data_IF_801014201018
#
_entry.id   IF_801014201018
#
_cell.length_a   1.000
_cell.length_b   1.000
_cell.length_c   1.000
_cell.angle_alpha   90.00
_cell.angle_beta   90.00
_cell.angle_gamma   90.00
#
_symmetry.space_group_name_H-M   'P 1'
#
loop_
_entity.id
_entity.type
_entity.pdbx_description
1 polymer ?
#
# COMPACT_ATOMS: atom_id res chain seq x y z
N UNK A 1 41.39 1.18 -65.57
CA UNK A 1 41.61 0.57 -64.56
C UNK A 1 40.35 0.35 -63.49
N UNK A 2 40.47 -0.97 -62.96
CA UNK A 2 40.19 -2.11 -63.42
C UNK A 2 39.63 -3.29 -62.63
N UNK A 3 39.28 -4.57 -62.84
CA UNK A 3 39.12 -5.53 -62.01
C UNK A 3 37.62 -5.54 -61.45
N UNK A 4 37.06 -7.14 -61.19
CA UNK A 4 37.16 -8.12 -61.43
C UNK A 4 36.90 -9.49 -60.26
N UNK A 5 36.74 -9.75 -60.47
CA UNK A 5 36.35 -11.77 -60.05
C UNK A 5 35.86 -11.55 -58.27
N UNK A 6 35.77 -12.51 -57.85
CA UNK A 6 34.94 -13.14 -56.93
C UNK A 6 35.56 -14.07 -55.88
N UNK A 7 35.15 -15.05 -55.31
CA UNK A 7 33.89 -15.36 -53.74
C UNK A 7 34.86 -15.78 -52.97
N UNK A 8 34.04 -15.85 -51.75
CA UNK A 8 34.45 -16.63 -49.95
C UNK A 8 33.44 -17.51 -49.63
N UNK A 9 33.88 -18.85 -49.76
CA UNK A 9 34.06 -20.23 -48.96
C UNK A 9 33.67 -20.34 -47.29
N UNK A 10 32.57 -20.57 -46.76
CA UNK A 10 32.82 -21.36 -45.53
C UNK A 10 33.48 -21.71 -44.39
N UNK A 11 33.43 -21.78 -43.09
CA UNK A 11 32.87 -23.54 -42.58
C UNK A 11 32.31 -23.22 -41.69
N UNK A 12 31.41 -24.29 -41.36
CA UNK A 12 30.59 -24.99 -39.88
C UNK A 12 31.31 -25.66 -38.85
N UNK A 13 30.58 -25.53 -38.04
CA UNK A 13 30.84 -26.57 -36.95
C UNK A 13 32.00 -27.12 -36.50
N UNK A 14 32.10 -27.90 -34.97
CA UNK A 14 31.44 -28.32 -33.96
C UNK A 14 31.60 -28.04 -32.47
N UNK A 15 30.07 -28.48 -31.64
CA UNK A 15 30.05 -28.98 -30.21
C UNK A 15 31.33 -29.55 -29.44
N UNK A 16 31.49 -28.92 -28.30
CA UNK A 16 31.05 -30.42 -27.06
C UNK A 16 30.26 -29.63 -25.91
N UNK A 17 29.14 -30.33 -25.79
CA UNK A 17 28.71 -31.38 -24.79
C UNK A 17 29.70 -31.52 -23.74
N UNK A 18 28.89 -31.26 -22.50
CA UNK A 18 29.49 -31.92 -21.32
C UNK A 18 29.36 -31.21 -19.66
N UNK A 19 28.93 -31.44 -19.26
CA UNK A 19 28.52 -31.33 -17.71
C UNK A 19 27.80 -29.87 -17.04
N UNK A 20 26.94 -30.35 -16.24
CA UNK A 20 26.14 -29.78 -15.29
C UNK A 20 26.68 -30.18 -14.09
N UNK A 21 26.54 -29.32 -13.05
CA UNK A 21 25.44 -29.17 -12.00
C UNK A 21 25.73 -27.43 -11.63
N UNK A 22 24.20 -27.20 -11.32
CA UNK A 22 23.46 -25.95 -10.35
C UNK A 22 24.73 -25.64 -9.52
N UNK A 23 24.98 -24.29 -9.52
CA UNK A 23 25.15 -23.57 -8.97
C UNK A 23 24.33 -22.29 -8.27
N UNK A 24 22.84 -22.53 -7.58
CA UNK A 24 22.38 -21.68 -7.02
C UNK A 24 22.88 -20.24 -7.07
N UNK A 25 22.77 -19.03 -7.78
CA UNK A 25 22.34 -17.64 -7.73
C UNK A 25 20.83 -17.61 -6.89
N UNK A 26 21.00 -18.26 -5.81
CA UNK A 26 20.13 -17.54 -4.82
C UNK A 26 20.20 -16.11 -4.94
N UNK A 27 19.10 -15.81 -6.08
CA UNK A 27 18.71 -14.27 -6.04
C UNK A 27 17.69 -14.08 -4.66
N UNK A 28 18.83 -13.42 -3.70
CA UNK A 28 17.82 -13.04 -2.12
C UNK A 28 17.15 -12.20 -2.71
N UNK A 29 15.97 -12.53 -3.20
CA UNK A 29 14.39 -11.70 -3.20
C UNK A 29 14.90 -10.85 -1.65
N UNK A 30 14.70 -9.65 -1.79
CA UNK A 30 14.42 -9.22 -0.55
C UNK A 30 12.67 -9.57 -0.41
N UNK A 31 12.78 -10.53 1.29
CA UNK A 31 12.01 -10.72 1.93
C UNK A 31 11.36 -9.68 1.87
N UNK A 32 9.91 -8.89 1.31
CA UNK A 32 9.52 -7.81 1.55
C UNK A 32 9.24 -8.24 2.82
N UNK A 33 9.56 -8.15 3.76
CA UNK A 33 9.06 -8.15 5.62
C UNK A 33 7.90 -7.11 5.58
N UNK A 34 6.81 -8.17 5.23
CA UNK A 34 5.25 -7.86 5.70
C UNK A 34 5.55 -7.16 7.18
N UNK A 35 5.53 -6.05 7.07
CA UNK A 35 5.60 -5.56 8.28
C UNK A 35 4.47 -6.07 8.92
N UNK A 36 4.32 -6.49 10.03
CA UNK A 36 3.02 -6.75 10.10
C UNK A 36 2.42 -5.93 10.08
N UNK A 37 0.69 -6.27 9.81
CA UNK A 37 -0.17 -4.84 9.63
C UNK A 37 -0.73 -4.62 10.92
N UNK A 38 -0.32 -3.37 11.45
CA UNK A 38 -0.30 -2.73 12.42
C UNK A 38 -2.05 -3.05 13.44
N UNK A 39 -1.76 -4.11 14.74
CA UNK A 39 -2.85 -4.64 14.83
C UNK A 39 -4.12 -3.39 14.83
N UNK A 40 -5.10 -3.53 15.28
CA UNK A 40 -6.54 -2.89 15.43
C UNK A 40 -6.17 -2.38 16.99
N UNK A 41 -5.22 -3.29 17.86
CA UNK A 41 -4.71 -3.16 19.32
C UNK A 41 -3.77 -1.86 18.87
N UNK A 42 -3.07 -1.83 18.31
CA UNK A 42 -1.98 -1.21 18.01
C UNK A 42 -2.49 0.30 17.82
N UNK A 43 -3.07 -0.22 16.53
CA UNK A 43 -3.29 1.52 15.85
C UNK A 43 -4.64 2.27 16.91
N UNK A 44 -5.50 1.53 17.90
CA UNK A 44 -6.19 2.05 18.97
C UNK A 44 -5.41 2.72 19.72
N UNK A 45 -4.21 2.33 20.23
CA UNK A 45 -2.83 2.58 21.22
C UNK A 45 -2.38 3.62 20.35
N UNK A 46 -1.53 3.59 19.49
CA UNK A 46 -1.24 5.10 18.78
C UNK A 46 -2.18 6.06 18.67
N UNK A 47 -3.10 6.01 18.31
CA UNK A 47 -4.30 7.21 18.08
C UNK A 47 -4.41 7.48 19.50
N UNK A 48 -5.03 6.70 20.58
CA UNK A 48 -5.00 7.40 22.04
C UNK A 48 -3.71 8.22 22.32
N UNK A 49 -2.59 7.43 22.34
CA UNK A 49 -1.14 8.34 22.55
C UNK A 49 -1.37 9.65 21.56
N UNK A 50 -1.81 9.52 20.50
CA UNK A 50 -1.78 10.47 19.41
C UNK A 50 -2.18 11.99 19.90
N UNK A 51 -4.12 11.37 20.47
CA UNK A 51 -4.81 12.50 21.06
C UNK A 51 -4.08 13.14 22.23
N UNK A 52 -3.59 12.14 23.47
CA UNK A 52 -3.33 12.93 24.51
C UNK A 52 -1.83 13.82 23.92
N UNK A 53 -0.73 13.34 22.98
CA UNK A 53 0.34 14.54 22.62
C UNK A 53 -0.32 15.55 22.26
N UNK A 54 -1.85 15.99 21.24
CA UNK A 54 -2.22 16.52 20.56
C UNK A 54 -2.85 17.62 21.59
N UNK A 55 -3.31 17.02 22.54
CA UNK A 55 -4.07 17.61 23.92
C UNK A 55 -5.34 18.60 22.66
N UNK A 56 -5.90 16.96 22.53
CA UNK A 56 -7.39 17.54 22.41
C UNK A 56 -8.19 18.06 23.30
N UNK A 57 -9.18 18.90 23.24
CA UNK A 57 -10.14 19.26 24.63
C UNK A 57 -10.87 18.65 24.00
N UNK A 58 -12.16 18.99 24.93
CA UNK A 58 -13.48 18.37 25.41
C UNK A 58 -14.41 19.23 24.26
N UNK A 59 -14.10 20.33 23.72
CA UNK A 59 -14.39 21.42 22.62
C UNK A 59 -14.25 20.21 20.96
N UNK A 60 -13.09 19.99 20.86
CA UNK A 60 -12.77 19.50 19.73
C UNK A 60 -12.76 17.73 20.01
N UNK A 61 -13.59 17.05 20.55
CA UNK A 61 -13.78 15.28 20.76
C UNK A 61 -14.93 14.90 20.12
N UNK A 62 -15.87 15.94 19.75
CA UNK A 62 -16.80 15.40 18.75
C UNK A 62 -15.43 15.39 17.04
N UNK A 63 -14.82 16.07 16.74
CA UNK A 63 -14.19 16.39 15.63
C UNK A 63 -13.13 14.83 15.37
N UNK A 64 -12.77 14.76 16.70
CA UNK A 64 -11.46 13.67 16.96
C UNK A 64 -12.09 11.93 16.83
N UNK A 65 -13.32 11.86 17.79
CA UNK A 65 -14.09 10.81 17.20
C UNK A 65 -15.00 10.24 15.82
N UNK A 66 -15.15 11.74 15.26
CA UNK A 66 -15.35 11.58 13.96
C UNK A 66 -14.20 10.95 13.08
N UNK A 67 -12.81 11.52 13.07
CA UNK A 67 -12.00 10.51 12.81
C UNK A 67 -11.38 9.39 12.97
N UNK A 68 -11.89 9.33 13.80
CA UNK A 68 -11.88 7.34 14.75
C UNK A 68 -12.70 6.75 13.78
N UNK A 69 -13.72 7.11 14.09
CA UNK A 69 -15.26 7.10 13.09
C UNK A 69 -14.87 6.39 11.64
N UNK A 70 -14.30 7.31 10.90
CA UNK A 70 -13.98 7.30 9.97
C UNK A 70 -12.87 6.47 9.32
N UNK A 71 -11.56 6.92 10.22
CA UNK A 71 -10.47 5.53 10.33
C UNK A 71 -10.94 4.02 10.22
N UNK A 72 -11.58 4.03 11.30
CA UNK A 72 -12.43 2.40 11.84
C UNK A 72 -12.81 2.05 10.39
N UNK A 73 -13.84 2.62 9.86
CA UNK A 73 -14.78 2.09 8.53
C UNK A 73 -13.79 1.83 7.09
N UNK A 74 -12.61 2.55 7.50
CA UNK A 74 -11.94 2.49 6.19
C UNK A 74 -10.72 1.17 6.15
N UNK A 75 -10.78 1.19 7.57
CA UNK A 75 -9.85 -0.31 8.43
C UNK A 75 -10.85 -1.33 7.65
N UNK A 76 -12.10 -1.27 8.31
CA UNK A 76 -13.00 -2.90 7.81
C UNK A 76 -12.31 -2.91 6.40
N UNK A 77 -11.50 -3.96 6.18
CA UNK A 77 -11.68 -4.43 4.40
C UNK A 77 -12.64 -4.88 4.74
N UNK A 78 -13.54 -5.08 3.35
CA UNK A 78 -14.76 -5.28 2.53
C UNK A 78 -14.95 -6.62 2.57
N UNK A 79 -15.26 -7.27 3.67
CA UNK A 79 -15.66 -8.30 3.88
C UNK A 79 -17.15 -8.72 3.32
N UNK A 80 -17.20 -8.23 2.25
CA UNK A 80 -18.08 -8.81 0.94
C UNK A 80 -18.45 -10.13 1.24
N UNK A 81 -19.00 -10.90 0.40
CA UNK A 81 -19.10 -12.69 0.47
C UNK A 81 -17.84 -12.93 -0.22
N UNK A 82 -17.14 -13.40 0.91
CA UNK A 82 -15.82 -13.52 0.32
C UNK A 82 -15.78 -14.40 -1.00
N UNK A 83 -15.43 -14.11 -2.26
CA UNK A 83 -14.76 -14.69 -3.35
C UNK A 83 -15.35 -16.58 -3.18
N UNK A 84 -16.60 -16.38 -3.62
CA UNK A 84 -17.60 -17.62 -3.60
C UNK A 84 -17.36 -17.98 -5.35
N UNK A 85 -16.47 -18.89 -5.43
CA UNK A 85 -15.85 -19.52 -6.46
C UNK A 85 -16.26 -18.94 -8.33
N UNK A 86 -16.43 -17.35 -8.48
CA UNK A 86 -17.51 -17.02 -9.55
C UNK A 86 -15.39 -16.88 -10.56
N UNK A 87 -15.23 -18.24 -11.56
CA UNK A 87 -14.28 -17.94 -12.19
C UNK A 87 -14.69 -16.97 -13.25
N UNK A 88 -15.91 -16.11 -13.13
CA UNK A 88 -16.05 -15.46 -14.32
C UNK A 88 -15.63 -14.00 -14.33
N UNK A 89 -14.30 -13.66 -15.14
CA UNK A 89 -13.50 -12.33 -15.10
C UNK A 89 -14.70 -11.00 -15.30
N UNK A 90 -15.89 -11.12 -15.50
CA UNK A 90 -16.33 -9.77 -15.57
C UNK A 90 -17.11 -10.09 -14.07
N UNK A 91 -17.24 -10.76 -13.60
CA UNK A 91 -18.15 -10.46 -12.11
C UNK A 91 -16.85 -9.81 -11.13
N UNK A 92 -15.82 -10.73 -12.07
CA UNK A 92 -14.61 -10.81 -10.83
C UNK A 92 -14.09 -9.05 -10.93
N UNK A 93 -14.55 -8.60 -12.19
CA UNK A 93 -13.83 -6.93 -12.33
C UNK A 93 -15.17 -6.33 -11.57
N UNK A 94 -15.91 -6.51 -11.69
CA UNK A 94 -17.61 -5.65 -11.06
C UNK A 94 -17.24 -5.53 -9.54
N UNK A 95 -16.96 -6.72 -8.61
CA UNK A 95 -16.56 -6.73 -7.35
C UNK A 95 -15.39 -6.19 -7.30
N UNK A 96 -13.99 -6.01 -7.66
CA UNK A 96 -12.85 -5.03 -7.80
C UNK A 96 -13.33 -3.62 -7.95
N UNK A 97 -14.32 -3.38 -8.84
CA UNK A 97 -14.68 -2.24 -9.08
C UNK A 97 -15.23 -1.63 -8.19
N UNK A 98 -15.94 -2.32 -7.38
CA UNK A 98 -17.49 -1.69 -6.33
C UNK A 98 -16.32 -1.70 -4.90
N UNK A 99 -14.98 -2.90 -4.98
CA UNK A 99 -14.17 -2.79 -3.66
C UNK A 99 -13.46 -1.03 -4.12
N UNK A 100 -12.89 -1.27 -5.12
CA UNK A 100 -12.16 0.42 -5.41
C UNK A 100 -12.71 1.54 -4.86
N UNK A 101 -13.84 1.55 -5.61
CA UNK A 101 -15.02 2.58 -5.11
C UNK A 101 -15.31 2.97 -3.93
N UNK A 102 -15.59 2.10 -3.20
CA UNK A 102 -15.82 1.82 -1.65
C UNK A 102 -14.69 2.35 -0.89
N UNK A 103 -13.51 2.18 -1.09
CA UNK A 103 -12.22 2.20 -0.62
C UNK A 103 -11.56 3.90 -1.01
N UNK A 104 -11.85 4.04 -2.17
CA UNK A 104 -11.69 5.71 -2.64
C UNK A 104 -12.96 6.55 -1.33
N UNK A 105 -14.36 5.80 -1.62
CA UNK A 105 -15.19 6.97 -0.31
C UNK A 105 -14.83 7.00 1.37
N UNK A 106 -13.99 5.39 1.68
CA UNK A 106 -13.86 5.58 2.50
C UNK A 106 -12.45 6.72 2.89
N UNK A 107 -11.31 6.67 2.34
CA UNK A 107 -10.06 7.65 2.43
C UNK A 107 -10.92 8.75 2.24
N UNK A 108 -11.66 9.31 1.14
CA UNK A 108 -12.33 10.84 1.27
C UNK A 108 -13.53 11.05 2.24
N UNK A 109 -13.69 9.96 3.35
CA UNK A 109 -14.39 9.96 4.57
C UNK A 109 -13.47 10.81 5.77
N UNK A 110 -12.31 9.72 5.52
CA UNK A 110 -11.20 10.41 6.41
C UNK A 110 -10.86 11.82 6.54
N UNK A 111 -9.97 11.28 5.03
CA UNK A 111 -9.93 13.18 4.44
C UNK A 111 -10.73 14.38 5.11
N UNK A 112 -11.88 14.12 5.25
CA UNK A 112 -12.89 14.89 5.67
C UNK A 112 -12.90 15.37 7.43
N UNK A 113 -13.15 13.78 7.79
CA UNK A 113 -12.64 14.17 8.72
C UNK A 113 -11.57 14.66 9.74
N UNK A 114 -10.47 14.20 8.85
CA UNK A 114 -9.10 14.99 9.41
C UNK A 114 -9.17 16.69 9.34
N UNK A 115 -9.89 17.32 7.85
CA UNK A 115 -9.83 18.75 7.52
C UNK A 115 -10.60 18.97 8.70
N UNK A 116 -12.03 18.63 9.07
CA UNK A 116 -12.57 19.08 10.30
C UNK A 116 -11.94 19.01 11.75
N UNK A 117 -11.45 18.21 11.79
CA UNK A 117 -10.53 18.29 12.96
C UNK A 117 -9.72 19.58 13.20
N UNK A 118 -8.84 19.63 11.65
CA UNK A 118 -7.89 20.23 11.38
C UNK A 118 -8.47 21.72 11.74
N UNK A 119 -9.63 21.99 11.44
CA UNK A 119 -9.89 23.27 11.28
C UNK A 119 -10.52 23.82 12.96
N UNK A 120 -10.49 22.88 14.09
CA UNK A 120 -10.54 23.49 15.53
C UNK A 120 -9.32 22.98 15.96
N UNK A 121 -8.29 23.17 15.74
CA UNK A 121 -7.24 23.34 16.08
C UNK A 121 -6.43 24.29 15.77
N UNK A 122 -5.49 25.08 17.11
CA UNK A 122 -4.26 25.53 17.09
C UNK A 122 -3.40 25.46 15.92
N UNK A 123 -2.58 26.55 16.10
CA UNK A 123 -1.41 26.14 14.98
C UNK A 123 -0.58 24.99 15.62
N UNK A 124 -0.56 25.44 16.90
CA UNK A 124 0.93 24.14 17.64
C UNK A 124 0.17 23.07 18.20
N UNK A 125 -1.26 22.97 17.86
CA UNK A 125 -1.82 21.20 17.70
C UNK A 125 -1.85 20.81 16.86
N UNK A 126 -1.87 21.31 15.67
CA UNK A 126 -1.96 20.91 14.27
C UNK A 126 0.06 20.49 14.07
N UNK A 127 0.57 21.29 14.66
CA UNK A 127 2.19 20.90 14.08
C UNK A 127 2.34 19.68 15.11
N UNK A 128 2.19 19.29 16.06
CA UNK A 128 1.89 18.13 16.96
C UNK A 128 1.15 16.95 15.79
N UNK A 129 0.01 17.18 15.61
CA UNK A 129 -0.92 16.52 14.89
C UNK A 129 -0.05 15.73 13.61
N UNK A 130 0.37 16.20 12.54
CA UNK A 130 1.31 15.97 11.70
C UNK A 130 2.47 15.44 12.27
N UNK A 131 3.58 16.01 12.96
CA UNK A 131 4.48 14.82 13.76
C UNK A 131 4.23 13.97 14.11
N UNK A 132 2.92 13.53 14.80
CA UNK A 132 2.29 12.15 15.14
C UNK A 132 1.83 11.65 14.22
N UNK A 133 1.07 12.08 12.89
CA UNK A 133 0.66 10.93 11.74
C UNK A 133 1.62 10.59 11.18
N UNK A 134 2.72 11.30 10.80
CA UNK A 134 4.24 10.87 10.12
C UNK A 134 4.40 9.48 10.16
N UNK A 135 4.52 9.28 11.25
CA UNK A 135 5.11 7.88 11.34
C UNK A 135 3.86 6.39 11.06
N UNK A 136 2.66 6.49 11.69
CA UNK A 136 1.15 5.95 11.53
C UNK A 136 1.40 5.62 9.58
N UNK A 137 1.04 7.29 8.92
CA UNK A 137 1.44 7.18 7.29
C UNK A 137 2.54 6.32 6.69
N UNK A 138 3.63 6.27 7.76
CA UNK A 138 4.42 5.56 7.01
C UNK A 138 4.81 4.34 6.95
N UNK A 139 3.72 3.80 7.49
CA UNK A 139 3.35 2.54 8.11
C UNK A 139 2.14 1.51 7.05
N UNK A 140 1.80 2.73 6.16
CA UNK A 140 0.74 2.09 5.04
C UNK A 140 1.37 1.81 4.00
N UNK A 141 1.79 0.59 2.86
CA UNK A 141 2.27 0.51 1.93
C UNK A 141 1.17 1.25 0.96
N UNK A 142 2.07 1.28 -0.23
CA UNK A 142 1.58 2.38 -1.37
C UNK A 142 0.61 0.92 -2.28
#
# INVERSE_FOLDING_TARGET
SPMGMPPGPSPSLPTPEGAQPNTASSESQPKVNAQPATSDEELSREMAALHDAVGITTAQEPAWLDLLDAAARALQRPSGPAEAATKDPVTLLKVHELQSSKHVASMRAVGLALARLNASLSDQQRQRLVEGLRPILAAIPP
#
